data_IF_126427115437
#
_entry.id   IF_126427115437
#
_cell.length_a   1.000
_cell.length_b   1.000
_cell.length_c   1.000
_cell.angle_alpha   90.00
_cell.angle_beta   90.00
_cell.angle_gamma   90.00
#
_symmetry.space_group_name_H-M   'P 1'
#
loop_
_entity.id
_entity.type
_entity.pdbx_description
1 polymer ?
#
# COMPACT_ATOMS: atom_id res chain seq x y z
N UNK A 1 3.36 -18.37 15.50
CA UNK A 1 4.28 -17.54 14.70
C UNK A 1 4.11 -17.54 13.34
N UNK A 2 2.46 -17.34 13.30
CA UNK A 2 1.77 -17.63 11.83
C UNK A 2 0.76 -16.22 11.40
N UNK A 3 0.56 -15.39 13.01
CA UNK A 3 -0.16 -14.15 12.77
C UNK A 3 0.33 -12.98 12.29
N UNK A 4 1.78 -13.00 11.97
CA UNK A 4 2.32 -11.91 11.53
C UNK A 4 2.55 -11.11 10.31
N UNK A 5 3.01 -12.31 9.37
CA UNK A 5 2.17 -12.27 7.56
C UNK A 5 1.13 -11.93 7.39
N UNK A 6 0.16 -12.39 8.05
CA UNK A 6 -1.35 -12.02 7.89
C UNK A 6 -1.60 -10.08 7.93
N UNK A 7 -0.39 -9.58 8.76
CA UNK A 7 -0.58 -8.01 8.72
C UNK A 7 -0.45 -6.84 7.81
N UNK A 8 0.79 -8.06 6.73
CA UNK A 8 1.18 -7.15 5.58
C UNK A 8 0.08 -7.73 4.59
N UNK A 9 -0.67 -9.10 4.34
CA UNK A 9 -1.30 -9.18 3.41
C UNK A 9 -2.75 -8.55 3.67
N UNK A 10 -3.46 -8.06 4.83
CA UNK A 10 -4.35 -7.08 5.21
C UNK A 10 -3.66 -6.08 4.03
N UNK A 11 -2.38 -5.49 4.78
CA UNK A 11 -2.15 -4.21 4.32
C UNK A 11 -1.94 -4.37 2.61
N UNK A 12 -1.73 -5.15 1.46
CA UNK A 12 -1.81 -5.37 0.40
C UNK A 12 -3.21 -5.60 0.06
N UNK A 13 -3.66 -6.36 0.79
CA UNK A 13 -5.17 -6.63 0.41
C UNK A 13 -6.32 -5.25 0.46
N UNK A 14 -6.17 -3.83 1.22
CA UNK A 14 -6.58 -2.68 1.43
C UNK A 14 -5.78 -2.06 0.63
N UNK A 15 -4.79 -2.10 -0.03
CA UNK A 15 -4.94 -1.05 -1.14
C UNK A 15 -5.34 -1.41 -2.51
N UNK A 16 -5.10 -2.93 -2.93
CA UNK A 16 -6.03 -3.01 -3.48
C UNK A 16 -7.62 -3.16 -3.73
N UNK A 17 -7.94 -3.08 -2.84
CA UNK A 17 -9.07 -3.03 -2.47
C UNK A 17 -9.68 -1.79 -2.63
N UNK A 18 -8.67 -0.65 -2.28
CA UNK A 18 -9.32 0.71 -2.67
C UNK A 18 -8.90 1.05 -3.69
N UNK A 19 -8.03 0.56 -4.87
CA UNK A 19 -7.90 0.47 -6.30
C UNK A 19 -8.96 0.42 -6.97
N UNK A 20 -9.61 -1.24 -6.34
CA UNK A 20 -10.65 -1.98 -7.20
C UNK A 20 -11.90 -1.17 -6.96
N UNK A 21 -12.21 -0.36 -5.92
CA UNK A 21 -13.67 0.12 -5.30
C UNK A 21 -13.07 1.72 -6.48
N UNK A 22 -11.92 2.48 -6.25
CA UNK A 22 -12.25 3.37 -7.11
C UNK A 22 -12.23 3.50 -8.07
N UNK A 23 -11.76 2.25 -8.90
CA UNK A 23 -12.04 2.04 -10.73
C UNK A 23 -13.39 1.71 -10.75
N UNK A 24 -14.32 1.03 -9.74
CA UNK A 24 -15.50 1.06 -10.00
C UNK A 24 -16.52 2.14 -9.91
N UNK A 25 -16.07 2.71 -8.88
CA UNK A 25 -16.83 4.27 -8.64
C UNK A 25 -16.62 5.39 -9.63
N UNK A 26 -15.20 5.00 -10.81
CA UNK A 26 -15.25 6.27 -11.63
C UNK A 26 -15.74 5.47 -12.82
N UNK A 27 -15.64 4.02 -13.18
CA UNK A 27 -16.47 3.47 -13.94
C UNK A 27 -18.27 3.70 -14.17
N UNK A 28 -18.51 3.88 -13.02
CA UNK A 28 -20.01 4.01 -12.88
C UNK A 28 -20.41 5.69 -12.91
N UNK A 29 -19.26 6.30 -13.00
CA UNK A 29 -19.72 8.20 -13.04
C UNK A 29 -19.47 8.04 -14.74
N UNK A 30 -18.51 7.26 -14.88
CA UNK A 30 -18.26 7.54 -16.61
C UNK A 30 -19.97 7.29 -17.46
N UNK A 31 -20.18 5.82 -17.49
CA UNK A 31 -21.46 4.94 -17.65
C UNK A 31 -22.71 6.47 -17.16
N UNK A 32 -22.62 6.69 -15.73
CA UNK A 32 -23.70 7.72 -15.63
C UNK A 32 -23.55 8.92 -16.60
N UNK A 33 -22.48 9.40 -16.76
CA UNK A 33 -22.27 10.46 -17.76
C UNK A 33 -22.89 9.87 -19.06
N UNK A 34 -22.35 9.00 -19.57
CA UNK A 34 -22.64 8.58 -20.96
C UNK A 34 -23.74 8.34 -21.33
N UNK A 35 -24.89 7.97 -20.81
CA UNK A 35 -26.27 7.86 -20.53
C UNK A 35 -27.33 7.81 -19.50
N UNK A 36 -26.63 9.14 -18.86
CA UNK A 36 -28.27 9.93 -17.74
C UNK A 36 -28.90 10.86 -18.18
N UNK A 37 -29.44 10.85 -17.98
CA UNK A 37 -30.55 12.19 -17.82
C UNK A 37 -30.25 13.49 -17.02
N UNK A 38 -29.86 14.32 -17.90
CA UNK A 38 -29.10 15.43 -17.76
C UNK A 38 -29.05 16.47 -15.94
N UNK A 39 -30.87 16.10 -15.64
CA UNK A 39 -30.31 16.70 -14.08
C UNK A 39 -29.83 15.73 -12.76
N UNK A 40 -29.10 14.55 -13.28
CA UNK A 40 -28.62 13.55 -12.49
C UNK A 40 -27.48 13.34 -12.70
N UNK A 41 -26.65 13.89 -13.57
CA UNK A 41 -25.59 14.15 -14.27
C UNK A 41 -24.55 15.14 -12.54
N UNK A 42 -24.94 15.80 -12.79
CA UNK A 42 -24.35 16.79 -11.48
C UNK A 42 -23.96 16.50 -9.92
N UNK A 43 -25.12 16.06 -9.79
CA UNK A 43 -24.78 15.26 -8.59
C UNK A 43 -24.12 14.32 -8.71
N UNK A 44 -24.43 13.32 -9.45
CA UNK A 44 -23.27 11.55 -9.75
C UNK A 44 -21.72 12.57 -9.59
N UNK A 45 -21.73 13.42 -10.65
CA UNK A 45 -20.11 13.76 -10.29
C UNK A 45 -20.03 14.06 -9.51
N UNK A 46 -20.33 15.06 -8.94
CA UNK A 46 -19.73 15.79 -7.12
C UNK A 46 -19.23 14.64 -6.23
N UNK A 47 -21.00 13.61 -6.27
CA UNK A 47 -20.10 12.53 -5.32
C UNK A 47 -19.10 11.78 -5.71
N UNK A 48 -19.06 11.50 -6.88
CA UNK A 48 -17.93 11.00 -7.49
C UNK A 48 -16.33 11.37 -7.75
N UNK A 49 -16.32 12.93 -7.49
CA UNK A 49 -15.70 13.15 -7.27
C UNK A 49 -15.05 13.24 -5.67
N UNK A 50 -16.00 13.78 -4.40
CA UNK A 50 -16.03 13.74 -3.42
C UNK A 50 -15.63 12.29 -2.56
N UNK A 51 -16.15 11.06 -3.38
CA UNK A 51 -15.53 9.69 -2.74
C UNK A 51 -14.23 9.68 -3.34
N UNK A 52 -13.53 10.39 -4.51
CA UNK A 52 -11.71 10.15 -5.07
C UNK A 52 -11.03 10.91 -4.09
N UNK A 53 -11.56 12.00 -3.75
CA UNK A 53 -11.20 13.09 -2.96
C UNK A 53 -10.95 12.83 -1.30
N UNK A 54 -12.07 11.86 -1.00
CA UNK A 54 -11.55 11.25 0.59
C UNK A 54 -11.11 9.80 0.44
N UNK A 55 -10.79 8.39 -0.58
CA UNK A 55 -9.64 8.25 -0.58
C UNK A 55 -8.43 8.66 -0.93
N UNK A 56 -8.02 9.71 -1.40
CA UNK A 56 -6.72 10.05 -1.66
C UNK A 56 -6.07 10.25 -0.06
N UNK A 57 -6.73 11.28 0.90
CA UNK A 57 -6.01 11.36 2.42
C UNK A 57 -5.68 10.05 3.21
N UNK A 58 -6.45 8.89 2.78
CA UNK A 58 -6.61 7.94 3.65
C UNK A 58 -5.55 6.59 3.47
N UNK A 59 -5.86 7.16 1.69
CA UNK A 59 -4.19 6.20 1.59
C UNK A 59 -3.04 6.66 1.80
N UNK A 60 -2.98 8.29 1.40
CA UNK A 60 -1.54 8.84 2.09
C UNK A 60 -1.51 9.01 3.75
N UNK A 61 -2.88 9.13 4.40
CA UNK A 61 -2.28 8.50 5.39
C UNK A 61 -1.82 7.17 6.34
N UNK A 62 -2.18 6.23 5.47
CA UNK A 62 -1.94 4.58 5.20
C UNK A 62 -0.51 4.40 4.77
N UNK A 63 0.40 5.08 3.75
CA UNK A 63 1.43 4.99 3.27
C UNK A 63 2.07 6.22 4.22
N UNK A 64 1.84 6.60 4.75
CA UNK A 64 3.01 7.39 5.80
C UNK A 64 2.91 6.76 7.41
N UNK A 65 1.79 5.82 8.06
CA UNK A 65 1.28 4.93 9.22
C UNK A 65 2.85 4.03 8.71
N UNK A 66 2.78 3.13 7.30
CA UNK A 66 3.87 2.33 6.98
C UNK A 66 4.54 3.01 7.27
N UNK A 67 5.03 3.74 6.15
CA UNK A 67 6.53 4.42 6.40
C UNK A 67 7.05 4.83 8.13
N UNK A 68 6.34 5.06 8.82
CA UNK A 68 6.63 5.09 10.06
C UNK A 68 6.94 3.98 11.01
N UNK A 69 6.49 3.21 10.77
CA UNK A 69 6.36 1.63 11.51
C UNK A 69 7.42 1.09 10.62
N UNK A 70 7.72 1.40 9.62
CA UNK A 70 9.03 0.80 8.58
C UNK A 70 10.42 1.37 9.32
N UNK A 71 10.60 2.99 9.58
CA UNK A 71 11.42 3.43 9.90
C UNK A 71 11.18 3.16 11.43
N UNK A 72 10.37 2.80 12.27
CA UNK A 72 10.52 2.60 13.63
C UNK A 72 11.16 1.20 14.47
N UNK A 73 11.20 0.32 13.13
CA UNK A 73 11.37 -1.09 13.29
C UNK A 73 12.71 -1.20 12.40
N UNK A 74 13.36 -0.90 11.68
CA UNK A 74 14.38 -0.59 11.20
C UNK A 74 14.58 -0.63 9.86
N UNK A 75 13.47 -1.06 8.87
CA UNK A 75 13.71 -1.80 7.55
C UNK A 75 13.83 -2.93 7.80
N UNK A 76 14.04 -4.23 8.78
CA UNK A 76 14.38 -5.78 8.56
C UNK A 76 13.52 -6.41 7.62
N UNK A 77 13.21 -5.70 6.98
CA UNK A 77 12.78 -6.42 5.53
C UNK A 77 13.63 -7.38 4.71
N UNK A 78 13.02 -8.68 4.25
CA UNK A 78 13.85 -9.27 2.69
C UNK A 78 13.32 -8.55 1.67
N UNK A 79 13.95 -7.88 1.03
CA UNK A 79 13.84 -7.15 -0.72
C UNK A 79 12.95 -7.62 -1.73
N UNK A 80 12.81 -9.28 -1.41
CA UNK A 80 12.49 -10.43 -2.91
C UNK A 80 10.97 -10.30 -2.19
N UNK A 81 11.33 -11.09 -0.98
CA UNK A 81 9.97 -11.93 -0.91
C UNK A 81 8.75 -10.65 0.11
N UNK A 82 9.60 -9.55 0.54
CA UNK A 82 8.93 -8.74 2.04
C UNK A 82 8.60 -9.13 3.29
N UNK A 83 9.21 -10.62 3.29
CA UNK A 83 9.65 -11.25 4.94
C UNK A 83 10.11 -10.43 5.69
N UNK A 84 9.32 -10.20 7.04
CA UNK A 84 9.85 -9.60 7.68
C UNK A 84 10.77 -10.56 9.08
N UNK A 85 12.15 -8.95 9.09
CA UNK A 85 12.99 -10.58 10.37
C UNK A 85 13.26 -10.04 11.16
N UNK A 86 12.25 -9.66 11.95
CA UNK A 86 12.06 -8.91 13.63
C UNK A 86 12.94 -10.19 14.44
N UNK A 87 14.12 -9.99 14.58
CA UNK A 87 14.23 -11.53 15.83
C UNK A 87 15.44 -12.25 15.08
N UNK A 88 15.31 -11.88 13.33
CA UNK A 88 16.52 -13.01 12.57
C UNK A 88 17.68 -12.09 12.73
N UNK A 89 19.19 -12.99 12.88
CA UNK A 89 20.81 -12.33 12.66
C UNK A 89 20.65 -11.16 11.58
N UNK A 90 21.29 -10.15 11.63
CA UNK A 90 21.59 -9.60 10.49
C UNK A 90 22.56 -9.86 9.25
N UNK A 91 23.11 -11.25 9.81
CA UNK A 91 23.93 -11.61 8.65
C UNK A 91 23.21 -13.91 8.03
N UNK A 92 21.80 -13.25 8.21
CA UNK A 92 21.25 -14.85 7.93
C UNK A 92 20.61 -14.64 6.71
N UNK A 93 20.61 -15.69 6.02
CA UNK A 93 19.79 -15.83 4.95
C UNK A 93 18.00 -15.61 5.37
N UNK A 94 17.38 -15.43 4.66
CA UNK A 94 16.25 -15.33 4.63
C UNK A 94 15.40 -16.57 5.09
N UNK A 95 14.29 -16.86 5.80
CA UNK A 95 13.82 -18.44 6.44
C UNK A 95 12.97 -18.29 4.50
N UNK A 96 12.55 -17.59 4.40
CA UNK A 96 11.29 -18.07 3.32
C UNK A 96 12.14 -18.10 1.97
N UNK A 97 12.59 -17.14 1.68
CA UNK A 97 13.25 -17.39 0.20
C UNK A 97 14.77 -17.50 0.07
N UNK A 98 15.54 -18.03 1.05
CA UNK A 98 16.77 -18.70 1.04
C UNK A 98 17.76 -17.36 0.64
N UNK A 99 17.55 -16.30 -0.12
CA UNK A 99 18.43 -15.30 -0.11
C UNK A 99 18.96 -14.44 0.63
N UNK A 100 20.38 -14.33 0.84
CA UNK A 100 21.80 -13.36 1.73
C UNK A 100 20.83 -11.88 1.66
N UNK A 101 20.66 -11.38 3.02
CA UNK A 101 20.85 -10.43 3.03
C UNK A 101 21.91 -9.33 3.44
N UNK A 102 22.06 -8.57 2.67
CA UNK A 102 22.92 -7.33 2.44
C UNK A 102 22.07 -6.33 3.04
N UNK A 103 22.52 -6.17 4.07
CA UNK A 103 22.25 -4.69 4.97
C UNK A 103 22.39 -3.75 4.13
N UNK A 104 23.63 -3.27 3.65
CA UNK A 104 23.81 -2.23 2.95
C UNK A 104 23.43 -1.78 1.62
N UNK A 105 22.63 -3.54 1.38
CA UNK A 105 21.83 -3.54 -0.35
C UNK A 105 20.59 -2.89 0.19
N UNK A 106 20.73 -3.04 1.30
CA UNK A 106 18.73 -2.63 1.95
C UNK A 106 18.71 -1.15 2.36
N UNK A 107 20.57 -0.81 2.63
CA UNK A 107 20.45 0.85 2.72
C UNK A 107 20.36 1.58 2.03
N UNK A 108 20.93 1.18 0.91
CA UNK A 108 21.12 1.77 -0.32
C UNK A 108 19.22 1.90 -1.15
N UNK A 109 18.79 1.06 -0.66
CA UNK A 109 16.94 1.06 -1.39
C UNK A 109 16.88 2.07 -0.64
N UNK A 110 16.63 1.78 0.46
CA UNK A 110 16.26 3.05 1.30
C UNK A 110 16.59 4.13 0.97
N UNK A 111 17.89 4.54 0.74
CA UNK A 111 17.97 5.78 0.53
C UNK A 111 17.73 6.89 -0.47
N UNK A 112 17.50 5.61 -1.85
CA UNK A 112 16.95 5.98 -2.74
C UNK A 112 15.52 6.39 -3.06
N UNK A 113 15.09 5.56 -1.97
CA UNK A 113 13.34 6.14 -1.81
C UNK A 113 13.30 7.57 -0.36
N UNK A 114 14.83 8.28 -0.25
CA UNK A 114 14.49 9.31 0.62
C UNK A 114 14.03 8.67 2.12
N UNK A 115 14.35 7.40 2.53
CA UNK A 115 14.01 6.70 3.58
C UNK A 115 15.31 6.62 4.53
N UNK A 116 15.74 7.88 5.70
CA UNK A 116 16.79 7.39 6.46
C UNK A 116 16.98 5.78 7.42
#
# INVERSE_FOLDING_TARGET
>A
MWEHNAFFDRGANIVLAFEVVGGVLALVCLVGVAYGPAAWERHCTLLGMLCLAAQFPLYWGWHRRLRSVLQQTGADICLKCGYWRKGVPRDHVCPECGQMYDAAAVARVLDRFGLP
#
